data_IF_802703896404
#
_entry.id   IF_802703896404
#
_cell.length_a   1.000
_cell.length_b   1.000
_cell.length_c   1.000
_cell.angle_alpha   90.00
_cell.angle_beta   90.00
_cell.angle_gamma   90.00
#
_symmetry.space_group_name_H-M   'P 1'
#
loop_
_entity.id
_entity.type
_entity.pdbx_description
1 polymer ?
#
# COMPACT_ATOMS: atom_id res chain seq x y z
N UNK A 1 10.32 -23.92 2.40
CA UNK A 1 9.02 -23.72 2.40
C UNK A 1 9.60 -21.83 2.96
N UNK A 2 9.16 -20.62 1.82
CA UNK A 2 9.72 -19.58 2.35
C UNK A 2 8.91 -18.82 3.42
N UNK A 3 9.49 -18.07 4.57
CA UNK A 3 8.44 -17.56 5.18
C UNK A 3 7.96 -16.05 4.95
N UNK A 4 6.82 -15.91 5.57
CA UNK A 4 5.77 -14.21 5.00
C UNK A 4 5.81 -13.80 6.20
N UNK A 5 6.04 -12.55 5.99
CA UNK A 5 6.21 -11.33 7.07
C UNK A 5 5.70 -9.95 6.44
N UNK A 6 4.81 -9.61 6.91
CA UNK A 6 4.44 -8.19 7.20
C UNK A 6 4.43 -7.63 7.96
N UNK A 7 5.39 -6.42 7.51
CA UNK A 7 5.73 -4.89 7.81
C UNK A 7 4.77 -3.96 7.94
N UNK A 8 4.62 -3.59 9.14
CA UNK A 8 4.12 -2.17 9.17
C UNK A 8 5.26 -1.23 9.74
N UNK A 9 5.21 -0.13 8.42
CA UNK A 9 6.34 0.39 8.58
C UNK A 9 6.15 1.37 9.60
N UNK A 10 7.15 2.65 10.23
CA UNK A 10 6.99 3.72 10.77
C UNK A 10 6.34 4.70 9.80
N UNK A 11 5.87 6.12 10.18
CA UNK A 11 5.79 6.78 9.03
C UNK A 11 6.61 7.61 8.38
N UNK A 12 6.43 7.38 7.29
CA UNK A 12 7.95 7.56 6.21
C UNK A 12 8.41 6.27 6.06
N UNK A 13 7.88 5.02 6.58
CA UNK A 13 9.23 3.98 6.23
C UNK A 13 10.58 4.38 6.09
N UNK A 14 11.34 4.76 7.19
CA UNK A 14 12.82 5.25 6.85
C UNK A 14 13.73 4.27 6.61
N UNK A 15 13.02 3.09 7.20
CA UNK A 15 14.28 2.04 6.93
C UNK A 15 13.98 1.36 5.81
N UNK A 16 13.26 1.33 4.82
CA UNK A 16 12.74 1.43 3.50
C UNK A 16 13.30 1.84 2.77
N UNK A 17 13.19 2.85 3.10
CA UNK A 17 13.18 4.53 2.18
C UNK A 17 14.75 4.70 2.23
N UNK A 18 15.53 4.82 3.22
CA UNK A 18 17.23 5.00 3.39
C UNK A 18 17.56 4.28 3.41
N UNK A 19 17.74 2.78 3.82
CA UNK A 19 18.27 1.21 3.76
C UNK A 19 17.62 0.09 3.19
N UNK A 20 17.01 0.36 2.63
CA UNK A 20 16.12 -0.65 1.84
C UNK A 20 15.91 -1.93 2.57
N UNK A 21 15.24 -1.82 3.60
CA UNK A 21 14.90 -2.63 4.65
C UNK A 21 14.33 -3.77 4.67
N UNK A 22 14.40 -4.49 4.54
CA UNK A 22 12.89 -5.71 4.30
C UNK A 22 12.86 -6.67 5.57
N UNK A 23 12.36 -7.62 5.58
CA UNK A 23 12.20 -8.43 7.26
C UNK A 23 13.47 -8.93 7.97
N UNK A 24 12.96 -8.60 9.20
CA UNK A 24 14.02 -8.76 10.27
C UNK A 24 15.37 -7.46 10.47
N UNK A 25 15.01 -6.34 9.74
CA UNK A 25 15.54 -5.47 9.44
C UNK A 25 16.84 -5.24 8.68
N UNK A 26 16.94 -6.29 7.82
CA UNK A 26 17.88 -6.95 6.52
C UNK A 26 17.68 -5.93 5.45
N UNK A 27 19.08 -5.37 5.09
CA UNK A 27 18.90 -4.28 3.75
C UNK A 27 18.77 -5.64 2.86
N UNK A 28 17.59 -5.27 1.84
CA UNK A 28 17.33 -6.46 0.99
C UNK A 28 17.22 -5.69 -0.38
N UNK A 29 17.53 -4.37 -0.50
CA UNK A 29 17.67 -3.78 -1.97
C UNK A 29 15.95 -3.84 -1.98
N UNK A 30 15.29 -2.90 -0.47
CA UNK A 30 13.90 -3.29 -0.69
C UNK A 30 13.00 -1.60 -1.79
N UNK A 31 13.81 -0.76 -1.98
CA UNK A 31 12.75 0.14 -2.44
C UNK A 31 13.08 -0.29 -4.26
N UNK A 32 14.35 -0.41 -4.43
CA UNK A 32 14.24 -1.28 -6.17
C UNK A 32 13.18 -1.96 -6.01
N UNK A 33 13.05 -3.13 -5.31
CA UNK A 33 11.98 -4.62 -5.29
C UNK A 33 10.77 -3.29 -5.24
N UNK A 34 10.24 -2.97 -4.26
CA UNK A 34 9.14 -2.09 -4.48
C UNK A 34 8.55 -1.25 -6.02
N UNK A 35 9.47 -0.82 -6.35
CA UNK A 35 9.74 0.20 -7.89
C UNK A 35 9.28 -1.39 -8.64
N UNK A 36 9.63 -1.88 -8.71
CA UNK A 36 9.71 -3.52 -9.72
C UNK A 36 7.93 -4.47 -9.41
N UNK A 37 7.68 -4.33 -8.24
CA UNK A 37 6.35 -4.49 -8.17
C UNK A 37 5.83 -3.93 -8.63
N UNK A 38 5.34 -2.56 -8.02
CA UNK A 38 4.47 -1.55 -8.65
C UNK A 38 4.47 -1.48 -10.42
N UNK A 39 5.66 -1.33 -10.89
CA UNK A 39 5.95 -1.25 -12.12
C UNK A 39 5.54 -2.86 -13.25
N UNK A 40 5.22 -3.96 -12.27
CA UNK A 40 4.94 -5.13 -12.83
C UNK A 40 3.26 -5.30 -12.96
N UNK A 41 3.05 -4.61 -11.72
CA UNK A 41 1.03 -5.69 -11.25
C UNK A 41 0.34 -4.16 -11.29
N UNK A 42 1.18 -2.56 -11.42
CA UNK A 42 0.49 -1.51 -10.73
C UNK A 42 0.13 -0.67 -12.26
N UNK A 43 -0.77 -0.82 -13.15
CA UNK A 43 -0.52 0.25 -14.45
C UNK A 43 -0.20 1.68 -13.69
N UNK A 44 -1.12 1.98 -13.23
CA UNK A 44 -0.99 3.40 -12.76
C UNK A 44 0.00 3.87 -12.08
N UNK A 45 1.06 2.88 -11.61
CA UNK A 45 2.43 3.18 -10.68
C UNK A 45 3.75 2.40 -11.82
N UNK A 46 3.49 3.06 -12.99
CA UNK A 46 4.67 2.52 -13.74
C UNK A 46 5.63 4.11 -14.15
N UNK A 47 6.68 3.57 -13.88
CA UNK A 47 8.08 4.20 -14.08
C UNK A 47 8.16 5.28 -13.07
N UNK A 48 7.73 5.22 -12.23
CA UNK A 48 7.81 6.09 -11.09
C UNK A 48 9.57 5.94 -10.42
N UNK A 49 10.24 7.14 -10.92
CA UNK A 49 11.51 7.17 -10.07
C UNK A 49 11.41 6.69 -8.51
N UNK A 50 12.68 6.05 -8.38
CA UNK A 50 13.41 6.07 -6.99
C UNK A 50 12.90 7.12 -6.05
N UNK A 51 14.09 8.24 -6.99
CA UNK A 51 13.58 9.29 -5.81
C UNK A 51 12.16 10.28 -5.74
N UNK A 52 11.06 9.94 -6.48
CA UNK A 52 9.82 9.71 -6.30
C UNK A 52 8.93 9.18 -5.21
N UNK A 53 9.43 7.64 -5.63
CA UNK A 53 9.37 6.56 -4.56
C UNK A 53 9.45 6.98 -2.95
N UNK A 54 10.70 7.82 -2.88
CA UNK A 54 11.25 8.11 -1.40
C UNK A 54 10.58 9.42 -1.07
N UNK A 55 10.07 10.36 -1.81
CA UNK A 55 9.50 11.68 -1.71
C UNK A 55 7.86 11.01 -1.26
N UNK A 56 7.10 10.06 -2.05
CA UNK A 56 5.96 9.39 -1.56
C UNK A 56 5.65 8.88 -0.11
N UNK A 57 6.93 7.94 -0.04
CA UNK A 57 7.11 7.39 1.08
C UNK A 57 6.60 8.30 2.17
N UNK A 58 7.69 9.05 2.35
CA UNK A 58 7.81 10.36 3.18
C UNK A 58 6.89 10.95 3.82
N UNK A 59 6.16 11.37 2.25
CA UNK A 59 4.18 11.94 2.92
C UNK A 59 3.41 10.71 3.27
N UNK A 60 4.01 9.57 3.05
CA UNK A 60 2.63 8.54 3.11
C UNK A 60 2.26 8.05 5.11
N UNK A 61 1.35 8.67 5.40
CA UNK A 61 1.04 8.32 7.01
C UNK A 61 1.16 6.89 7.26
N UNK A 62 0.67 5.83 6.72
CA UNK A 62 0.09 4.82 6.99
C UNK A 62 1.28 3.72 5.54
N UNK A 63 2.05 2.94 6.11
CA UNK A 63 2.92 2.17 4.74
C UNK A 63 3.28 0.53 5.60
N UNK A 64 2.23 -0.10 4.56
CA UNK A 64 2.36 -1.41 4.71
C UNK A 64 2.94 -2.85 4.01
N UNK A 65 3.87 -3.29 4.05
CA UNK A 65 4.84 -4.50 3.04
C UNK A 65 4.07 -5.98 3.32
N UNK A 66 4.59 -6.67 2.19
CA UNK A 66 4.49 -8.14 2.78
C UNK A 66 5.04 -8.93 1.61
N UNK A 67 5.76 -9.49 2.32
CA UNK A 67 7.00 -10.31 2.12
C UNK A 67 6.87 -11.82 2.21
N UNK A 68 7.74 -12.59 0.83
CA UNK A 68 7.79 -13.92 1.35
C UNK A 68 9.47 -14.43 0.89
N UNK A 69 9.78 -14.61 2.09
CA UNK A 69 11.47 -14.33 2.14
C UNK A 69 11.87 -13.30 1.94
N UNK A 70 12.95 -13.04 1.03
CA UNK A 70 13.23 -11.34 0.61
C UNK A 70 12.86 -10.81 -0.49
N UNK A 71 11.48 -11.07 -0.92
CA UNK A 71 10.78 -10.73 -2.23
C UNK A 71 9.53 -10.03 -1.29
N UNK A 72 9.19 -8.96 -1.76
CA UNK A 72 8.22 -7.94 -1.62
C UNK A 72 7.01 -8.76 -2.82
N UNK A 73 6.12 -9.41 -1.86
CA UNK A 73 4.49 -9.45 -2.98
C UNK A 73 3.71 -8.91 -3.05
N UNK A 74 3.18 -7.72 -1.83
CA UNK A 74 2.21 -6.86 -1.16
C UNK A 74 3.02 -5.30 -0.86
N UNK A 75 2.05 -4.59 -1.27
CA UNK A 75 2.32 -2.80 -0.71
C UNK A 75 0.53 -2.83 -0.61
N UNK A 76 0.69 -1.41 0.33
CA UNK A 76 -0.19 -0.29 0.49
C UNK A 76 0.09 0.81 1.49
N UNK A 77 -0.52 1.72 1.04
CA UNK A 77 -0.03 2.80 1.71
C UNK A 77 -1.32 4.06 2.27
N UNK A 78 -1.24 4.53 2.87
CA UNK A 78 -2.47 5.54 3.55
C UNK A 78 -1.98 6.69 3.54
N UNK A 79 -3.06 8.08 3.66
CA UNK A 79 -2.86 9.89 3.75
C UNK A 79 -3.90 9.70 4.82
N UNK A 80 -3.62 10.44 5.49
CA UNK A 80 -5.04 10.33 6.69
C UNK A 80 -5.09 11.87 7.21
N UNK A 81 -6.23 12.79 7.20
CA UNK A 81 -5.85 14.09 8.93
C UNK A 81 -6.05 13.34 9.88
N UNK A 82 -6.33 11.98 9.91
CA UNK A 82 -6.48 11.38 11.18
C UNK A 82 -7.79 11.67 12.16
N UNK A 83 -8.85 12.47 11.54
CA UNK A 83 -10.13 12.40 12.40
C UNK A 83 -11.08 13.02 11.27
N UNK A 84 -10.95 13.45 9.88
CA UNK A 84 -12.03 13.17 9.01
C UNK A 84 -12.34 12.62 7.76
N UNK A 85 -11.29 12.35 7.52
CA UNK A 85 -10.82 12.39 5.88
C UNK A 85 -9.45 11.24 5.49
N UNK A 86 -9.20 9.94 4.78
CA UNK A 86 -8.17 9.20 4.76
C UNK A 86 -8.21 8.71 3.39
N UNK A 87 -7.27 8.35 2.37
CA UNK A 87 -7.53 7.23 1.40
C UNK A 87 -6.45 6.61 1.28
N UNK A 88 -6.67 5.36 0.84
CA UNK A 88 -5.66 4.37 0.45
C UNK A 88 -5.59 4.19 -0.44
N UNK A 89 -3.58 4.19 -1.05
CA UNK A 89 -3.26 4.27 -2.47
C UNK A 89 -2.22 2.93 -2.81
N UNK A 90 -2.02 2.87 -3.72
CA UNK A 90 -1.16 1.69 -4.58
C UNK A 90 -1.38 0.67 -3.33
N UNK A 91 -2.99 0.23 -3.35
CA UNK A 91 -2.57 -1.67 -2.80
C UNK A 91 -2.79 -2.34 -4.02
N UNK A 92 -1.39 -3.56 -4.04
CA UNK A 92 -0.96 -4.08 -5.08
C UNK A 92 -0.54 -5.60 -4.19
N UNK A 93 -1.08 -6.65 -5.05
CA UNK A 93 -0.57 -7.62 -5.00
C UNK A 93 -0.14 -8.33 -5.83
N UNK A 94 1.72 -8.89 -5.84
CA UNK A 94 1.89 -9.71 -7.19
C UNK A 94 1.46 -10.82 -7.60
N UNK A 95 1.43 -10.47 -8.96
CA UNK A 95 0.40 -11.78 -9.71
C UNK A 95 0.40 -12.51 -9.62
N UNK A 96 1.56 -13.70 -8.98
CA UNK A 96 1.65 -14.83 -9.02
C UNK A 96 1.53 -15.50 -7.56
N UNK A 97 0.75 -13.97 -6.70
CA UNK A 97 0.69 -14.36 -4.94
C UNK A 97 -0.25 -13.67 -5.11
N UNK A 98 -1.77 -13.51 -6.03
CA UNK A 98 -2.55 -13.55 -5.76
C UNK A 98 -3.93 -14.53 -5.69
N UNK A 99 -4.69 -14.35 -4.87
CA UNK A 99 -5.65 -15.41 -4.21
C UNK A 99 -5.33 -16.70 -3.22
N UNK A 100 -4.44 -15.63 -2.15
CA UNK A 100 -3.60 -16.50 -1.48
C UNK A 100 -4.11 -15.50 -0.09
N UNK A 101 -5.31 -14.77 -0.14
CA UNK A 101 -5.44 -14.05 1.16
C UNK A 101 -4.77 -12.70 1.48
N UNK A 102 -3.73 -12.23 0.60
CA UNK A 102 -2.46 -11.56 0.79
C UNK A 102 -3.30 -10.16 0.85
N UNK A 103 -4.29 -9.52 -0.14
CA UNK A 103 -5.00 -8.61 0.05
C UNK A 103 -5.66 -8.24 0.99
N UNK A 104 -6.16 -9.57 1.28
CA UNK A 104 -7.31 -9.23 2.96
C UNK A 104 -5.78 -8.49 4.01
N UNK A 105 -4.70 -9.84 3.54
CA UNK A 105 -3.36 -9.40 5.30
C UNK A 105 -3.30 -7.45 5.14
N UNK A 106 -2.95 -7.13 3.48
CA UNK A 106 -2.63 -5.80 3.35
C UNK A 106 -3.65 -4.69 4.00
N UNK A 107 -5.02 -4.84 3.25
CA UNK A 107 -5.73 -4.46 4.02
C UNK A 107 -6.42 -3.94 5.68
N UNK A 108 -6.57 -5.19 5.82
CA UNK A 108 -6.81 -5.03 7.46
C UNK A 108 -5.75 -4.69 8.17
N UNK A 109 -4.56 -4.86 7.70
CA UNK A 109 -3.37 -4.05 8.18
C UNK A 109 -3.26 -2.63 8.29
N UNK A 110 -3.72 -2.16 6.95
CA UNK A 110 -3.88 -0.43 6.67
C UNK A 110 -5.01 -0.09 8.19
N UNK A 111 -6.11 -0.40 7.84
CA UNK A 111 -7.76 -0.48 8.28
C UNK A 111 -7.34 -0.08 10.13
N UNK A 112 -6.31 -1.37 10.46
CA UNK A 112 -6.31 -1.36 12.22
C UNK A 112 -4.69 -0.23 12.47
N UNK A 113 -4.41 -0.02 11.51
CA UNK A 113 -3.27 1.30 12.21
C UNK A 113 -4.23 2.62 12.62
N UNK A 114 -3.65 3.06 13.83
CA UNK A 114 -3.86 3.95 15.02
C UNK A 114 -4.42 5.09 13.90
N UNK A 115 -3.84 5.93 13.05
CA UNK A 115 -4.85 6.91 12.50
C UNK A 115 -5.53 6.39 11.60
N UNK A 116 -5.77 5.21 10.83
CA UNK A 116 -7.03 4.91 9.70
C UNK A 116 -7.97 4.91 10.86
N UNK A 117 -8.07 4.06 11.58
CA UNK A 117 -9.39 3.04 12.48
C UNK A 117 -9.81 4.91 13.04
N UNK A 118 -9.31 5.40 13.49
CA UNK A 118 -10.07 7.03 14.22
C UNK A 118 -10.36 7.71 12.86
N UNK A 119 -10.06 7.08 11.28
CA UNK A 119 -10.72 8.50 10.64
C UNK A 119 -12.14 8.04 10.12
N UNK A 120 -12.97 9.15 10.36
CA UNK A 120 -14.01 8.51 9.60
C UNK A 120 -14.77 8.24 8.96
N UNK A 121 -14.01 8.94 7.43
CA UNK A 121 -14.42 8.61 5.98
C UNK A 121 -12.63 8.29 5.21
N UNK A 122 -13.05 6.81 4.39
CA UNK A 122 -11.96 6.44 4.04
C UNK A 122 -12.23 6.33 2.02
N UNK A 123 -11.47 6.57 1.48
CA UNK A 123 -11.83 6.99 0.00
C UNK A 123 -10.51 5.98 -0.69
N UNK A 124 -10.66 5.25 -1.83
CA UNK A 124 -10.11 4.35 -2.81
C UNK A 124 -10.65 4.63 -3.99
N UNK A 125 -9.76 4.29 -4.92
CA UNK A 125 -10.60 4.29 -6.37
C UNK A 125 -9.95 2.79 -6.31
N UNK A 126 -11.04 1.87 -7.59
CA UNK A 126 -10.54 1.00 -7.81
C UNK A 126 -11.63 0.80 -9.61
N UNK A 127 -10.43 -0.53 -10.33
CA UNK A 127 -10.88 -0.38 -11.45
C UNK A 127 -11.71 -1.44 -11.42
N UNK A 128 -11.85 -2.40 -10.55
CA UNK A 128 -12.44 -3.94 -11.12
C UNK A 128 -12.91 -4.68 -9.42
N UNK A 129 -11.94 -4.04 -8.60
CA UNK A 129 -12.01 -4.97 -7.56
C UNK A 129 -13.50 -4.57 -6.46
N UNK A 130 -14.46 -3.74 -6.90
CA UNK A 130 -15.50 -3.38 -6.16
C UNK A 130 -16.03 -4.58 -5.35
N UNK A 131 -15.77 -5.96 -5.28
CA UNK A 131 -16.70 -7.22 -4.43
C UNK A 131 -15.76 -7.43 -3.16
N UNK A 132 -14.00 -7.54 -3.87
CA UNK A 132 -13.53 -7.09 -2.66
C UNK A 132 -13.49 -6.24 -1.87
N UNK A 133 -13.22 -5.43 -1.72
CA UNK A 133 -13.39 -3.74 -0.89
C UNK A 133 -14.48 -3.74 -0.61
N UNK A 134 -16.05 -4.62 -1.08
CA UNK A 134 -17.42 -4.29 -0.19
C UNK A 134 -17.49 -5.13 0.54
N UNK A 135 -16.34 -6.47 0.88
CA UNK A 135 -16.35 -7.22 2.61
C UNK A 135 -15.68 -6.16 3.44
N UNK A 136 -14.80 -5.49 3.18
CA UNK A 136 -14.21 -4.70 4.02
C UNK A 136 -15.50 -2.98 4.31
N UNK A 137 -17.21 -2.91 3.91
CA UNK A 137 -17.66 -2.00 4.45
C UNK A 137 -17.47 -0.99 3.51
N UNK A 138 -16.47 -1.02 2.55
CA UNK A 138 -16.32 0.04 1.22
C UNK A 138 -17.67 0.31 0.33
N UNK A 139 -18.20 0.95 0.27
CA UNK A 139 -19.18 0.89 -0.89
C UNK A 139 -18.94 2.32 -1.94
N UNK A 140 -19.25 1.61 -2.76
CA UNK A 140 -19.54 2.34 -4.48
C UNK A 140 -20.46 4.40 -3.94
N UNK A 141 -20.05 5.25 -3.91
CA UNK A 141 -20.17 6.42 -3.94
C UNK A 141 -21.14 7.11 -5.53
N UNK A 142 -22.19 7.39 -5.04
CA UNK A 142 -22.84 7.68 -6.16
C UNK A 142 -23.73 8.89 -6.34
N UNK A 143 -23.52 9.53 -5.14
CA UNK A 143 -23.81 10.83 -5.13
C UNK A 143 -22.67 12.08 -5.61
N UNK A 144 -21.62 11.94 -5.84
CA UNK A 144 -20.42 12.29 -5.83
C UNK A 144 -19.77 12.07 -7.42
N UNK A 145 -19.35 12.93 -7.96
CA UNK A 145 -17.96 12.39 -9.36
C UNK A 145 -17.05 12.80 -8.64
N UNK A 146 -16.01 11.90 -9.73
CA UNK A 146 -14.43 11.81 -8.73
C UNK A 146 -13.84 12.76 -10.27
N UNK A 147 -13.58 13.88 -10.03
CA UNK A 147 -12.55 14.50 -11.07
C UNK A 147 -11.10 14.38 -10.76
N UNK A 148 -10.35 14.55 -11.64
CA UNK A 148 -8.75 14.11 -11.98
C UNK A 148 -8.30 15.43 -12.51
N UNK A 149 -7.09 16.17 -11.62
CA UNK A 149 -6.77 17.23 -12.53
C UNK A 149 -5.25 16.90 -13.34
N UNK A 150 -4.68 16.25 -14.13
CA UNK A 150 -3.32 15.84 -14.24
C UNK A 150 -2.37 16.90 -15.34
N UNK A 151 -1.21 17.03 -14.75
CA UNK A 151 0.19 17.90 -15.18
C UNK A 151 1.00 16.91 -16.17
#
# INVERSE_FOLDING_TARGET
>A
MKEISLIKHSKGAMGLRFFGLGPKLKPTNGLNKLQKLLDRNAFWAKNRTINDLKKCLANSDVIVSLWVGNEIVGFGRALTDGIYRGVLWDIVIDKDHQSKGFGTLILENLLSSKKIKNTKKLYLMTTNKKKFYSQFNFKEVTSQDLLIRQI
#
